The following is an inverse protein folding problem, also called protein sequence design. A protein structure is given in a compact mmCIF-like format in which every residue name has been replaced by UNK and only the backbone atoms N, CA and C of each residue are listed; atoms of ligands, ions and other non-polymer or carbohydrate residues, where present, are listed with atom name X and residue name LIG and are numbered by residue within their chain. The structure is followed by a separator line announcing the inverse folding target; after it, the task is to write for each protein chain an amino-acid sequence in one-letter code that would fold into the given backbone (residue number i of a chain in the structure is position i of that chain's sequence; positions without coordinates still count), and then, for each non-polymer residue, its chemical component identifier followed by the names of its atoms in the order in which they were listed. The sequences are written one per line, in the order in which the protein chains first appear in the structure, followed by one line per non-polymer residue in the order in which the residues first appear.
data_IF_118323642031
#
_entry.id   IF_118323642031
#
_cell.length_a   1.000
_cell.length_b   1.000
_cell.length_c   1.000
_cell.angle_alpha   90.00
_cell.angle_beta   90.00
_cell.angle_gamma   90.00
#
_symmetry.space_group_name_H-M   'P 1'
#
loop_
_entity.id
_entity.type
_entity.pdbx_description
1 polymer ?
#
# COMPACT_ATOMS: atom_id res chain seq x y z
N UNK A 1 23.17 -31.16 -24.36
CA UNK A 1 23.97 -29.55 -24.37
C UNK A 1 23.37 -29.28 -22.77
N UNK A 2 24.31 -28.95 -21.65
CA UNK A 2 23.41 -28.24 -21.11
C UNK A 2 23.83 -26.69 -21.12
N UNK A 3 22.44 -26.17 -21.69
CA UNK A 3 22.51 -24.74 -21.76
C UNK A 3 23.49 -24.02 -21.03
N UNK A 4 24.40 -23.52 -21.63
CA UNK A 4 25.03 -22.34 -20.21
C UNK A 4 24.76 -21.15 -19.73
N UNK A 5 24.08 -20.99 -18.40
CA UNK A 5 22.96 -20.63 -18.87
C UNK A 5 23.61 -19.22 -17.48
N UNK A 6 23.80 -17.98 -18.83
CA UNK A 6 24.89 -17.56 -18.46
C UNK A 6 24.05 -16.60 -16.60
N UNK A 7 24.92 -16.64 -15.62
CA UNK A 7 24.82 -16.76 -14.43
C UNK A 7 24.62 -14.56 -14.56
N UNK A 8 23.46 -14.21 -13.67
CA UNK A 8 23.61 -12.55 -13.42
C UNK A 8 24.38 -12.24 -12.72
N UNK A 9 25.32 -12.86 -11.51
CA UNK A 9 26.16 -12.34 -10.93
C UNK A 9 27.41 -13.65 -10.49
N UNK A 10 28.67 -12.69 -10.36
CA UNK A 10 29.52 -13.58 -10.15
C UNK A 10 30.76 -13.35 -8.93
N UNK A 11 31.10 -14.27 -8.23
CA UNK A 11 31.92 -13.75 -6.74
C UNK A 11 33.06 -13.43 -6.80
N UNK A 12 33.29 -12.84 -6.03
CA UNK A 12 34.58 -12.24 -5.57
C UNK A 12 35.09 -11.90 -4.84
N UNK A 13 36.15 -11.77 -3.96
CA UNK A 13 37.01 -12.04 -2.66
C UNK A 13 37.97 -9.90 -2.23
N UNK A 14 37.32 -9.78 -1.61
CA UNK A 14 37.91 -8.33 -1.34
C UNK A 14 39.40 -8.25 -0.50
N UNK A 15 40.19 -7.54 -0.01
CA UNK A 15 41.68 -7.71 0.52
C UNK A 15 40.93 -7.61 1.73
N UNK A 16 39.71 -7.74 2.31
CA UNK A 16 39.36 -7.67 4.14
C UNK A 16 38.62 -8.89 4.51
N UNK A 17 38.80 -9.79 3.40
CA UNK A 17 38.96 -11.15 3.22
C UNK A 17 37.07 -11.82 3.22
N UNK A 18 36.77 -10.84 3.15
CA UNK A 18 34.98 -10.90 2.86
C UNK A 18 34.59 -11.21 1.33
N UNK A 19 33.50 -11.66 1.18
CA UNK A 19 33.04 -12.15 -0.21
C UNK A 19 31.82 -11.32 -0.74
N UNK A 20 31.99 -11.23 -1.88
CA UNK A 20 31.12 -9.95 -2.74
C UNK A 20 30.42 -10.61 -3.92
N UNK A 21 29.68 -10.53 -4.30
CA UNK A 21 28.76 -10.83 -5.82
C UNK A 21 29.05 -9.04 -6.75
N UNK A 22 29.20 -9.09 -7.75
CA UNK A 22 28.97 -8.60 -8.78
C UNK A 22 27.83 -8.58 -10.27
N UNK A 23 27.55 -7.67 -10.50
CA UNK A 23 26.51 -8.18 -11.87
C UNK A 23 27.48 -8.28 -13.06
N UNK A 24 27.42 -9.79 -13.50
CA UNK A 24 27.72 -9.56 -16.01
C UNK A 24 28.27 -8.84 -16.57
N UNK A 25 26.71 -8.55 -16.06
CA UNK A 25 26.06 -7.18 -17.11
C UNK A 25 25.87 -5.52 -16.58
N UNK A 26 26.18 -5.64 -15.32
CA UNK A 26 25.76 -4.39 -14.32
C UNK A 26 27.31 -4.14 -13.41
N UNK A 27 27.89 -2.97 -13.53
CA UNK A 27 29.28 -2.35 -12.17
C UNK A 27 28.97 -2.84 -11.31
N UNK A 28 27.26 -2.98 -10.68
CA UNK A 28 26.46 -2.89 -9.69
C UNK A 28 27.25 -4.29 -8.73
N UNK A 29 28.14 -3.95 -7.43
CA UNK A 29 28.42 -5.05 -6.76
C UNK A 29 27.95 -4.48 -4.91
N UNK A 30 28.22 -5.93 -4.49
CA UNK A 30 27.59 -5.94 -3.11
C UNK A 30 28.21 -6.43 -2.23
N UNK A 31 28.44 -6.66 -0.64
CA UNK A 31 28.70 -7.61 0.05
C UNK A 31 27.68 -8.77 0.10
N UNK A 32 28.39 -10.04 0.34
CA UNK A 32 27.15 -11.49 0.78
C UNK A 32 27.76 -10.99 2.05
N UNK A 33 28.18 -11.02 3.00
CA UNK A 33 28.29 -10.85 4.47
C UNK A 33 28.99 -11.81 5.53
N UNK A 34 29.65 -12.53 4.65
CA UNK A 34 30.18 -13.48 4.72
C UNK A 34 31.75 -13.41 4.35
N UNK A 35 32.12 -14.03 5.45
CA UNK A 35 33.98 -14.66 5.12
C UNK A 35 34.10 -16.21 4.89
N UNK A 36 33.16 -17.08 4.80
CA UNK A 36 33.31 -18.33 4.68
C UNK A 36 32.91 -18.38 3.14
N UNK A 37 33.73 -19.36 2.45
CA UNK A 37 33.27 -19.53 0.83
C UNK A 37 32.39 -19.87 0.22
N UNK A 38 32.13 -21.48 1.23
CA UNK A 38 30.80 -22.45 1.14
C UNK A 38 29.60 -21.52 1.53
N UNK A 39 29.42 -20.58 1.96
CA UNK A 39 28.22 -19.91 2.59
C UNK A 39 28.26 -18.80 1.53
N UNK A 40 29.19 -18.41 1.05
CA UNK A 40 29.03 -17.06 0.15
C UNK A 40 28.78 -17.57 -1.37
N UNK A 41 29.18 -19.18 -1.53
CA UNK A 41 28.45 -19.81 -2.82
C UNK A 41 26.74 -20.17 -2.54
N UNK A 42 26.33 -20.34 -1.78
CA UNK A 42 25.50 -20.80 -1.42
C UNK A 42 24.35 -19.59 -1.90
N UNK A 43 24.63 -18.57 -0.86
CA UNK A 43 24.22 -16.87 -1.49
C UNK A 43 23.99 -16.40 -2.28
N UNK A 44 25.74 -16.33 -3.30
CA UNK A 44 25.30 -16.17 -4.91
C UNK A 44 24.66 -17.45 -5.54
N UNK A 45 24.34 -18.33 -5.30
CA UNK A 45 23.86 -19.50 -6.16
C UNK A 45 22.13 -19.15 -6.11
N UNK A 46 21.49 -18.97 -4.80
CA UNK A 46 20.32 -18.51 -4.53
C UNK A 46 20.09 -17.16 -4.86
N UNK A 47 21.00 -16.19 -5.57
CA UNK A 47 20.13 -15.08 -5.98
C UNK A 47 20.35 -15.16 -7.29
N UNK A 48 21.68 -15.97 -8.07
CA UNK A 48 21.31 -16.30 -9.50
C UNK A 48 20.30 -17.36 -9.85
N UNK A 49 19.37 -18.41 -8.80
CA UNK A 49 18.37 -18.91 -9.16
C UNK A 49 16.89 -17.97 -8.63
N UNK A 50 17.23 -16.93 -7.94
CA UNK A 50 16.01 -15.91 -8.02
C UNK A 50 16.09 -14.86 -9.22
N UNK A 51 16.67 -14.89 -10.10
CA UNK A 51 17.33 -13.81 -11.13
C UNK A 51 16.28 -15.09 -11.92
N UNK A 52 17.03 -16.60 -12.25
CA UNK A 52 16.67 -16.98 -13.54
C UNK A 52 15.21 -17.50 -13.95
N UNK A 53 14.58 -17.73 -12.56
CA UNK A 53 13.06 -17.82 -12.58
C UNK A 53 12.50 -17.69 -11.22
N UNK A 54 12.13 -16.08 -11.86
CA UNK A 54 11.03 -15.58 -11.23
C UNK A 54 9.64 -16.16 -10.61
N UNK A 55 9.22 -16.54 -11.70
CA UNK A 55 7.60 -17.41 -11.55
C UNK A 55 7.62 -18.54 -11.06
N UNK A 56 8.95 -19.14 -10.88
CA UNK A 56 9.14 -20.65 -10.46
C UNK A 56 8.72 -19.86 -8.40
N UNK A 57 10.06 -18.95 -8.32
CA UNK A 57 10.61 -18.53 -6.62
C UNK A 57 9.28 -18.03 -6.11
N UNK A 58 8.33 -17.01 -7.22
CA UNK A 58 6.87 -16.96 -6.60
C UNK A 58 6.21 -18.06 -6.57
N UNK A 59 5.67 -18.73 -6.79
CA UNK A 59 5.08 -20.24 -7.12
C UNK A 59 5.28 -21.20 -5.65
N UNK A 60 7.14 -21.17 -5.43
CA UNK A 60 7.33 -21.75 -4.03
C UNK A 60 7.35 -20.65 -2.44
N UNK A 61 7.08 -19.54 -2.83
CA UNK A 61 6.56 -18.73 -1.71
C UNK A 61 5.57 -18.83 -1.41
N UNK A 62 4.23 -18.87 -2.64
CA UNK A 62 3.32 -19.31 -2.32
C UNK A 62 3.09 -20.36 -1.67
N UNK A 63 3.55 -21.96 -1.87
CA UNK A 63 3.53 -22.91 -1.27
C UNK A 63 3.85 -23.02 -0.11
N UNK A 64 4.94 -22.03 0.45
CA UNK A 64 5.51 -22.34 1.96
C UNK A 64 4.37 -21.25 2.58
N UNK A 65 4.11 -20.37 2.31
CA UNK A 65 3.24 -19.21 3.01
C UNK A 65 1.67 -20.09 2.93
N UNK A 66 0.95 -20.97 2.06
CA UNK A 66 0.02 -21.80 2.31
C UNK A 66 -0.12 -22.50 3.35
N UNK A 67 1.22 -23.19 3.57
CA UNK A 67 1.42 -23.97 4.26
C UNK A 67 1.30 -23.46 5.59
N UNK A 68 1.60 -22.21 5.79
CA UNK A 68 1.47 -21.19 7.34
C UNK A 68 0.01 -21.22 7.57
N UNK A 69 -0.60 -20.90 6.65
CA UNK A 69 -2.24 -20.08 6.44
C UNK A 69 -2.75 -20.45 5.16
N UNK A 70 -3.72 -21.08 4.79
CA UNK A 70 -4.26 -21.49 3.59
C UNK A 70 -4.58 -20.01 3.15
N UNK A 71 -5.42 -19.21 3.75
CA UNK A 71 -5.77 -17.91 3.46
C UNK A 71 -5.29 -17.03 2.88
N UNK A 72 -3.66 -17.18 3.43
CA UNK A 72 -2.84 -15.92 3.07
C UNK A 72 -2.58 -15.42 1.63
N UNK A 73 -2.84 -16.88 1.06
CA UNK A 73 -2.22 -16.83 -0.67
C UNK A 73 -3.68 -16.07 -0.88
N UNK A 74 -4.84 -16.37 -1.22
CA UNK A 74 -5.77 -16.15 -1.53
C UNK A 74 -7.12 -14.85 -1.15
N UNK A 75 -6.34 -14.49 0.25
CA UNK A 75 -6.95 -13.44 0.84
C UNK A 75 -6.70 -12.46 0.58
N UNK A 76 -7.60 -11.79 -0.07
CA UNK A 76 -7.91 -10.10 -1.04
C UNK A 76 -7.73 -8.84 -0.20
N UNK A 77 -8.09 -7.79 -1.06
CA UNK A 77 -8.07 -6.52 -0.28
C UNK A 77 -9.78 -6.21 0.11
N UNK A 78 -10.13 -6.77 -0.56
CA UNK A 78 -11.83 -7.05 0.24
C UNK A 78 -12.15 -7.38 1.57
N UNK A 79 -11.70 -8.44 1.79
CA UNK A 79 -11.62 -9.23 3.37
C UNK A 79 -10.88 -8.34 4.14
N UNK A 80 -10.15 -7.21 4.20
CA UNK A 80 -9.54 -6.08 4.76
C UNK A 80 -10.71 -5.25 4.81
N UNK A 81 -11.14 -4.27 3.80
CA UNK A 81 -12.22 -4.12 4.06
C UNK A 81 -13.31 -4.09 4.77
N UNK A 82 -13.80 -5.32 4.66
CA UNK A 82 -15.04 -5.67 5.47
C UNK A 82 -14.51 -5.80 6.81
N UNK A 83 -13.41 -6.34 7.26
CA UNK A 83 -12.81 -6.63 8.92
C UNK A 83 -12.27 -5.58 9.31
N UNK A 84 -12.09 -4.20 8.33
CA UNK A 84 -11.86 -2.70 8.95
C UNK A 84 -13.42 -2.38 9.19
N UNK A 85 -14.35 -2.30 8.74
CA UNK A 85 -15.71 -2.25 8.73
C UNK A 85 -16.15 -2.47 10.09
N UNK A 86 -15.54 -4.16 10.81
CA UNK A 86 -16.25 -4.18 12.11
C UNK A 86 -15.46 -3.29 13.18
N UNK A 87 -14.28 -2.84 12.62
CA UNK A 87 -13.47 -2.05 13.86
C UNK A 87 -13.75 -0.88 14.31
N UNK A 88 -13.94 -0.54 15.99
CA UNK A 88 -13.96 0.79 16.54
C UNK A 88 -15.91 0.76 16.83
N UNK A 89 -15.80 2.09 16.87
CA UNK A 89 -17.37 2.54 17.36
C UNK A 89 -18.34 2.27 16.03
N UNK A 90 -19.54 2.27 16.40
CA UNK A 90 -20.33 1.74 15.46
C UNK A 90 -20.51 3.67 14.25
N UNK A 91 -20.43 4.25 14.33
CA UNK A 91 -20.50 5.49 13.58
C UNK A 91 -18.88 5.53 12.69
N UNK A 92 -18.28 5.00 13.61
CA UNK A 92 -16.94 4.34 12.84
C UNK A 92 -16.93 3.14 11.30
N UNK A 93 -17.43 2.28 11.88
CA UNK A 93 -17.58 1.48 11.15
C UNK A 93 -18.51 1.53 9.95
N UNK A 94 -19.83 2.30 10.28
CA UNK A 94 -20.82 2.51 8.86
C UNK A 94 -20.13 3.66 8.50
N UNK A 95 -18.90 4.83 8.63
CA UNK A 95 -18.36 5.35 7.67
C UNK A 95 -16.87 4.65 7.17
N UNK A 96 -16.61 3.35 7.64
CA UNK A 96 -15.74 2.82 6.58
C UNK A 96 -16.96 1.77 5.76
N UNK A 97 -17.34 1.34 6.12
CA UNK A 97 -18.40 0.33 5.01
C UNK A 97 -19.10 1.47 3.77
N UNK A 98 -19.13 2.47 4.00
CA UNK A 98 -19.68 3.62 2.90
C UNK A 98 -18.36 3.88 2.45
N UNK A 99 -16.98 4.30 2.84
CA UNK A 99 -15.99 4.92 2.01
C UNK A 99 -15.64 3.58 1.19
N UNK A 100 -15.98 2.39 1.63
CA UNK A 100 -15.32 0.84 1.30
C UNK A 100 -16.35 0.86 -0.37
N UNK A 101 -17.50 1.53 -0.24
CA UNK A 101 -17.90 0.99 -1.56
C UNK A 101 -18.01 2.02 -2.49
N UNK A 102 -16.97 3.11 -2.82
CA UNK A 102 -16.38 3.67 -3.93
C UNK A 102 -15.31 2.97 -4.95
N UNK A 103 -15.96 3.09 -5.82
CA UNK A 103 -15.19 2.25 -7.21
C UNK A 103 -14.07 2.68 -7.29
N UNK A 104 -13.24 3.89 -6.28
CA UNK A 104 -11.93 4.12 -6.17
C UNK A 104 -11.15 2.57 -5.70
N UNK A 105 -11.52 1.74 -5.17
CA UNK A 105 -11.39 0.50 -4.50
C UNK A 105 -11.35 -0.42 -5.32
N UNK A 106 -11.71 -0.58 -6.52
CA UNK A 106 -11.49 -1.84 -7.89
C UNK A 106 -10.37 -2.06 -7.47
N UNK A 107 -9.77 -1.12 -8.31
CA UNK A 107 -8.65 -1.83 -8.84
C UNK A 107 -7.76 -3.03 -7.93
N UNK A 108 -8.01 -2.53 -6.48
CA UNK A 108 -6.68 -3.36 -5.53
C UNK A 108 -8.32 -4.38 -5.12
N UNK A 109 -9.29 -4.15 -4.78
CA UNK A 109 -10.31 -4.68 -3.98
C UNK A 109 -10.44 -6.38 -3.90
N UNK A 110 -10.18 -6.51 -5.87
CA UNK A 110 -10.15 -8.54 -5.89
C UNK A 110 -8.85 -8.83 -6.27
N UNK A 111 -7.47 -7.47 -5.78
CA UNK A 111 -6.34 -8.24 -5.79
C UNK A 111 -5.97 -9.10 -4.31
N UNK A 112 -4.87 -10.14 -4.44
CA UNK A 112 -5.00 -10.94 -3.43
C UNK A 112 -3.34 -9.68 -2.70
N UNK A 113 -3.49 -9.75 -1.54
CA UNK A 113 -2.63 -9.04 -0.88
C UNK A 113 -0.69 -9.86 -0.76
N UNK A 114 -0.65 -10.81 -1.17
CA UNK A 114 0.75 -11.10 -1.35
C UNK A 114 1.15 -10.92 -2.71
N UNK A 115 0.36 -9.82 -4.03
CA UNK A 115 0.31 -9.98 -4.75
C UNK A 115 0.44 -8.14 -5.61
N UNK A 116 0.53 -7.48 -4.26
CA UNK A 116 0.17 -6.18 -3.54
C UNK A 116 1.69 -5.79 -3.89
N UNK A 117 1.94 -4.80 -4.80
CA UNK A 117 3.31 -4.11 -4.98
C UNK A 117 2.80 -2.73 -4.18
N UNK A 118 4.15 -2.34 -3.87
CA UNK A 118 3.79 0.06 -2.92
C UNK A 118 3.33 0.39 -4.23
N UNK A 119 3.55 0.19 -5.44
CA UNK A 119 3.18 0.80 -6.74
C UNK A 119 1.87 0.85 -7.10
N UNK A 120 0.89 -0.06 -6.98
CA UNK A 120 -0.12 -0.05 -6.79
C UNK A 120 -0.75 0.66 -5.77
N UNK A 121 -0.30 0.45 -4.68
CA UNK A 121 -0.91 1.75 -3.67
C UNK A 121 -0.08 2.93 -4.07
N UNK A 122 0.56 3.41 -4.06
CA UNK A 122 1.17 4.71 -4.49
C UNK A 122 -0.11 5.18 -6.01
N UNK A 123 -0.33 4.47 -6.71
CA UNK A 123 -0.83 4.56 -7.79
C UNK A 123 -2.48 5.05 -7.34
N UNK A 124 -3.04 4.09 -6.38
CA UNK A 124 -4.31 4.45 -6.38
C UNK A 124 -3.78 5.73 -5.32
N UNK A 125 -3.02 6.14 -4.69
CA UNK A 125 -3.22 6.99 -3.82
C UNK A 125 -2.93 8.42 -4.81
N UNK A 126 -2.37 8.38 -5.56
CA UNK A 126 -1.76 9.37 -6.18
C UNK A 126 -3.23 9.86 -7.25
N UNK A 127 -3.78 8.74 -7.44
CA UNK A 127 -5.07 9.05 -8.32
C UNK A 127 -6.21 9.62 -8.09
N UNK A 128 -6.57 9.14 -6.13
CA UNK A 128 -7.61 9.86 -5.77
C UNK A 128 -7.58 10.85 -4.88
N UNK A 129 -8.72 11.54 -3.95
CA UNK A 129 -8.60 12.71 -3.48
C UNK A 129 -7.98 11.88 -1.19
N UNK A 130 -8.25 13.21 -0.77
CA UNK A 130 -7.55 12.62 0.76
C UNK A 130 -8.77 11.70 1.58
N UNK A 131 -9.22 11.43 1.17
CA UNK A 131 -10.35 10.48 1.55
C UNK A 131 -10.21 9.19 1.56
N UNK A 132 -9.70 9.01 0.03
CA UNK A 132 -9.58 7.47 -0.10
C UNK A 132 -8.26 7.16 0.49
N UNK A 133 -7.36 8.45 0.05
CA UNK A 133 -5.99 8.23 0.79
C UNK A 133 -5.49 8.13 2.31
N UNK A 134 -6.45 8.77 3.09
CA UNK A 134 -6.45 9.01 4.43
C UNK A 134 -6.92 7.05 4.67
N UNK A 135 -7.87 6.45 4.39
CA UNK A 135 -8.62 5.13 4.46
C UNK A 135 -7.79 4.31 3.85
N UNK A 136 -7.17 4.07 2.58
CA UNK A 136 -6.14 3.03 2.56
C UNK A 136 -4.99 3.15 2.69
N UNK A 137 -5.01 3.92 3.52
CA UNK A 137 -3.18 3.94 4.79
C UNK A 137 -3.55 3.31 6.29
N UNK A 138 -4.93 3.86 6.43
CA UNK A 138 -5.24 2.91 7.50
C UNK A 138 -5.64 1.10 7.11
N UNK A 139 -6.53 0.92 6.06
CA UNK A 139 -6.45 -0.47 5.18
C UNK A 139 -5.51 -1.62 5.22
N UNK A 140 -4.39 -0.22 5.05
CA UNK A 140 -2.74 -0.89 4.88
C UNK A 140 -2.17 -1.34 6.32
N UNK A 141 -2.39 -0.58 7.20
CA UNK A 141 -1.95 -0.70 8.80
C UNK A 141 -2.89 -1.85 9.73
N UNK A 142 -4.49 -2.05 9.12
CA UNK A 142 -5.01 -3.56 9.72
C UNK A 142 -4.64 -4.61 8.95
N UNK A 143 -4.21 -4.48 7.73
CA UNK A 143 -3.90 -5.57 7.56
C UNK A 143 -2.32 -6.01 7.74
N UNK A 144 -1.46 -4.86 8.29
CA UNK A 144 -0.26 -5.72 9.25
C UNK A 144 -0.09 -5.98 10.59
N UNK A 145 -1.18 -5.14 11.27
CA UNK A 145 -1.46 -5.52 12.23
C UNK A 145 -2.22 -6.91 12.21
N UNK A 146 -2.93 -7.06 12.05
CA UNK A 146 -3.41 -8.69 11.74
C UNK A 146 -2.69 -9.95 11.25
N UNK A 147 -1.39 -9.24 11.11
CA UNK A 147 -0.35 -10.67 10.37
C UNK A 147 -0.60 -10.88 9.00
N UNK A 148 -1.62 -10.32 8.06
CA UNK A 148 -2.00 -11.06 6.99
C UNK A 148 -1.52 -10.78 5.68
N UNK A 149 -0.28 -9.79 6.50
CA UNK A 149 0.93 -9.44 5.11
C UNK A 149 2.29 -9.85 5.87
N UNK A 150 3.13 -10.50 5.87
CA UNK A 150 4.29 -10.94 6.14
C UNK A 150 5.44 -9.87 6.61
N UNK A 151 5.33 -8.67 5.45
CA UNK A 151 5.88 -7.32 6.12
C UNK A 151 4.89 -5.78 5.41
N UNK A 152 5.35 -4.58 5.62
CA UNK A 152 4.99 -3.74 5.23
C UNK A 152 4.83 -3.48 4.16
N UNK A 153 4.18 -3.80 3.08
CA UNK A 153 4.33 -2.99 1.84
C UNK A 153 4.54 -1.58 1.44
N UNK A 154 4.50 -0.79 2.39
CA UNK A 154 4.89 0.89 2.37
C UNK A 154 5.07 0.91 3.68
N UNK A 155 6.46 1.51 3.77
CA UNK A 155 7.37 2.17 5.28
C UNK A 155 6.28 3.36 5.62
N UNK A 156 5.48 3.27 6.82
CA UNK A 156 4.96 4.15 7.71
C UNK A 156 5.49 5.38 7.35
N UNK A 157 6.74 6.07 6.55
CA UNK A 157 7.58 7.50 6.21
C UNK A 157 7.41 7.52 4.55
N UNK A 158 7.11 6.42 3.61
CA UNK A 158 6.66 6.77 2.58
C UNK A 158 5.39 6.90 1.76
N UNK A 159 4.59 7.17 3.00
CA UNK A 159 3.10 7.41 2.56
C UNK A 159 3.18 9.12 2.25
N UNK A 160 2.96 9.09 0.98
CA UNK A 160 2.53 10.78 1.06
C UNK A 160 1.65 11.30 2.04
N UNK A 161 2.08 12.86 2.36
CA UNK A 161 1.54 13.33 3.13
C UNK A 161 0.01 14.00 2.80
N UNK A 162 -0.80 13.67 3.28
CA UNK A 162 -2.21 13.44 3.10
C UNK A 162 -2.65 15.39 3.44
N UNK A 163 -2.28 16.07 1.94
CA UNK A 163 -2.98 17.88 2.96
C UNK A 163 -4.64 18.03 2.64
N UNK A 164 -4.20 17.98 3.90
CA UNK A 164 -6.15 19.25 4.28
C UNK A 164 -5.88 20.09 3.74
N UNK A 165 -6.95 20.89 3.08
CA UNK A 165 -7.04 22.27 3.04
C UNK A 165 -7.73 22.82 3.59
N UNK A 166 -6.89 24.18 4.24
CA UNK A 166 -7.66 25.02 5.26
C UNK A 166 -9.41 25.51 5.01
N UNK A 167 -10.00 24.62 5.91
CA UNK A 167 -11.21 25.67 5.87
C UNK A 167 -11.01 26.91 6.23
N UNK A 168 -11.21 27.73 5.49
CA UNK A 168 -11.34 29.60 5.80
C UNK A 168 -12.30 29.36 6.34
N UNK A 169 -12.08 29.71 7.84
CA UNK A 169 -13.49 30.30 8.49
C UNK A 169 -14.11 31.38 7.65
N UNK A 170 -15.30 31.56 8.10
CA UNK A 170 -16.33 32.28 7.11
C UNK A 170 -16.18 33.07 8.23
N UNK A 171 -15.72 34.76 8.56
CA UNK A 171 -15.85 35.87 9.06
C UNK A 171 -16.82 36.00 9.58
N UNK A 172 -17.60 36.08 11.27
CA UNK A 172 -18.85 36.13 11.20
C UNK A 172 -19.63 37.60 11.30
N UNK A 173 -19.26 38.33 10.18
CA UNK A 173 -20.24 39.23 9.38
C UNK A 173 -20.89 38.26 7.99
N UNK A 174 -20.21 37.42 7.39
CA UNK A 174 -21.14 36.61 5.98
C UNK A 174 -22.45 35.99 7.14
N UNK A 175 -22.61 35.28 7.89
CA UNK A 175 -23.61 34.80 8.78
C UNK A 175 -24.62 35.79 9.37
N UNK A 176 -24.29 36.96 9.25
CA UNK A 176 -25.31 38.37 10.25
C UNK A 176 -25.78 38.60 8.81
N UNK A 177 -24.93 39.13 7.60
CA UNK A 177 -25.68 39.19 5.86
C UNK A 177 -26.89 38.51 5.38
N UNK A 178 -26.57 37.20 5.87
CA UNK A 178 -27.86 36.20 5.89
C UNK A 178 -28.87 35.53 6.24
N UNK A 179 -28.91 36.42 7.72
CA UNK A 179 -29.75 36.44 8.35
C UNK A 179 -30.43 37.42 8.24
N UNK A 180 -30.31 38.78 8.09
CA UNK A 180 -30.97 40.48 7.59
C UNK A 180 -31.32 39.97 5.95
N UNK A 181 -30.56 39.60 5.51
CA UNK A 181 -31.42 39.42 3.73
C UNK A 181 -32.40 38.33 4.11
N UNK A 182 -32.30 37.52 5.02
CA UNK A 182 -33.78 36.21 4.98
C UNK A 182 -34.84 37.24 5.71
N UNK A 183 -34.82 38.37 6.78
CA UNK A 183 -35.82 39.03 7.17
C UNK A 183 -36.66 40.52 6.27
N UNK A 184 -35.51 41.48 5.53
CA UNK A 184 -36.34 41.81 4.27
C UNK A 184 -36.98 41.40 3.39
N UNK A 185 -37.35 40.29 3.80
CA UNK A 185 -38.78 39.50 2.49
C UNK A 185 -39.64 39.70 3.15
N UNK A 186 -39.88 39.44 4.65
CA UNK A 186 -40.96 39.35 5.04
C UNK A 186 -42.02 40.42 5.31
N UNK A 187 -41.88 41.99 4.98
CA UNK A 187 -42.12 42.69 5.24
C UNK A 187 -42.88 43.76 3.99
N UNK A 188 -42.98 43.23 2.83
CA UNK A 188 -43.83 43.67 1.46
C UNK A 188 -44.76 43.02 1.18
N UNK A 189 -46.03 43.15 2.06
CA UNK A 189 -47.06 42.28 1.64
C UNK A 189 -48.70 42.42 1.75
N UNK A 190 -48.79 43.92 2.41
CA UNK A 190 -49.71 44.59 2.55
C UNK A 190 -50.58 44.53 1.69
N UNK A 191 -51.49 43.26 0.53
CA UNK A 191 -52.40 43.54 -0.08
C UNK A 191 -53.86 44.17 0.26
N UNK A 192 -54.12 45.23 0.09
CA UNK A 192 -55.32 46.05 0.24
C UNK A 192 -56.60 45.31 -0.11
N UNK A 193 -57.68 45.46 0.50
CA UNK A 193 -59.00 45.42 0.42
C UNK A 193 -60.01 44.14 -0.70
N UNK A 194 -60.93 43.67 0.54
CA UNK A 194 -62.30 44.13 0.58
C UNK A 194 -62.69 43.28 1.44
#
# INVERSE_FOLDING_TARGET
MEVNVQQKYRLYRRRNGKFYWQGNDSQKQGPLGTSDRREAERLLSAKNEAHRQPTLNLSLARAYLAAHDSQMVSRTWQVVMDEMATHGIPTTQVRCARAFRSKAYDPIRTKPLVQTTGADLLELHHANGNCVRHYLRRLHNVAVDLGWIAWPILAKRAWPKIRSESIRANSANLSCGLADSMRGVADGGACTLR
#
